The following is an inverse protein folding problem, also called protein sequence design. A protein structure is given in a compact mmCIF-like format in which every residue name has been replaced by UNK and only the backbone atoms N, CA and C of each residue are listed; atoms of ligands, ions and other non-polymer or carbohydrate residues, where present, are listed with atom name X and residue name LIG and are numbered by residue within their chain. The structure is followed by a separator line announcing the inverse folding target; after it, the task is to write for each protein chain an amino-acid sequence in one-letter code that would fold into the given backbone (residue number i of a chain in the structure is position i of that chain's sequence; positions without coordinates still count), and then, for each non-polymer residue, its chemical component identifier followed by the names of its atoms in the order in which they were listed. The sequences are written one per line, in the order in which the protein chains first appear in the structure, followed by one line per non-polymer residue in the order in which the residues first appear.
data_IF_611123397299
#
_entry.id   IF_611123397299
#
_cell.length_a   1.000
_cell.length_b   1.000
_cell.length_c   1.000
_cell.angle_alpha   90.00
_cell.angle_beta   90.00
_cell.angle_gamma   90.00
#
_symmetry.space_group_name_H-M   'P 1'
#
loop_
_entity.id
_entity.type
_entity.pdbx_description
1 polymer ?
#
# COMPACT_ATOMS: atom_id res chain seq x y z
N UNK A 1 59.52 -12.32 34.37
CA UNK A 1 60.02 -12.75 35.62
C UNK A 1 58.93 -13.34 36.26
N UNK A 2 58.33 -14.63 35.94
CA UNK A 2 58.80 -15.94 36.53
C UNK A 2 57.75 -15.81 38.06
N UNK A 3 56.54 -16.85 37.78
CA UNK A 3 56.21 -18.04 38.06
C UNK A 3 56.40 -18.61 39.29
N UNK A 4 55.89 -19.30 40.14
CA UNK A 4 55.80 -20.55 40.65
C UNK A 4 55.04 -20.66 41.15
N UNK A 5 54.01 -21.98 41.26
CA UNK A 5 53.48 -22.97 40.86
C UNK A 5 52.69 -24.08 42.14
N UNK A 6 52.03 -25.00 41.84
CA UNK A 6 51.44 -26.42 41.97
C UNK A 6 50.38 -26.73 41.79
N UNK A 7 50.55 -27.30 40.46
CA UNK A 7 49.53 -28.45 40.51
C UNK A 7 48.68 -29.53 40.71
N UNK A 8 47.18 -29.55 40.16
CA UNK A 8 47.29 -30.96 39.19
C UNK A 8 47.01 -32.02 40.17
N UNK A 9 45.49 -32.61 39.97
CA UNK A 9 45.87 -33.83 39.04
C UNK A 9 43.92 -34.36 39.12
N UNK A 10 43.43 -34.95 38.31
CA UNK A 10 42.14 -35.62 37.85
C UNK A 10 41.49 -36.78 38.20
N UNK A 11 40.18 -36.78 38.26
CA UNK A 11 39.30 -37.84 37.72
C UNK A 11 37.91 -37.57 37.43
N UNK A 12 37.61 -38.53 36.16
CA UNK A 12 36.35 -38.26 35.44
C UNK A 12 34.70 -39.21 36.21
N UNK A 13 33.97 -38.38 35.55
CA UNK A 13 32.83 -39.34 35.49
C UNK A 13 31.61 -38.66 35.38
N UNK A 14 30.70 -38.44 33.97
CA UNK A 14 29.41 -39.25 33.66
C UNK A 14 28.86 -38.79 32.40
N UNK A 15 28.79 -40.25 31.41
CA UNK A 15 27.97 -40.80 30.22
C UNK A 15 26.78 -39.81 29.73
N UNK A 16 27.16 -40.41 28.19
CA UNK A 16 25.85 -40.05 27.38
C UNK A 16 24.85 -41.19 27.51
N UNK A 17 23.36 -40.54 27.27
CA UNK A 17 22.21 -41.08 27.25
C UNK A 17 22.00 -41.35 25.41
N UNK A 18 22.23 -42.36 25.42
CA UNK A 18 21.72 -43.46 24.52
C UNK A 18 20.14 -43.15 24.01
N UNK A 19 19.85 -43.17 22.29
CA UNK A 19 19.00 -43.67 22.27
C UNK A 19 18.21 -44.73 22.88
N UNK A 20 16.56 -44.90 23.01
CA UNK A 20 15.71 -45.94 23.80
C UNK A 20 14.59 -45.82 23.55
N UNK A 21 13.43 -45.90 22.73
CA UNK A 21 12.25 -46.32 22.38
C UNK A 21 11.36 -45.70 23.32
N UNK A 22 10.40 -45.16 22.58
CA UNK A 22 9.23 -44.47 23.30
C UNK A 22 8.02 -45.51 22.78
N UNK A 23 7.33 -46.20 24.02
CA UNK A 23 6.18 -46.82 23.69
C UNK A 23 5.30 -46.78 25.28
N UNK A 24 4.41 -45.46 24.64
CA UNK A 24 2.33 -45.74 25.46
C UNK A 24 1.92 -44.80 24.76
N UNK A 25 0.45 -45.59 23.69
CA UNK A 25 -0.42 -45.13 23.19
C UNK A 25 -1.46 -43.90 23.95
N UNK A 26 -1.06 -42.53 23.68
CA UNK A 26 -2.97 -42.10 24.22
C UNK A 26 -3.88 -41.41 22.55
N UNK A 27 -4.78 -40.89 22.92
CA UNK A 27 -6.24 -40.30 22.66
C UNK A 27 -5.75 -39.98 20.76
N UNK A 28 -4.64 -39.01 21.22
CA UNK A 28 -4.19 -38.71 19.45
C UNK A 28 -3.86 -40.16 18.54
N UNK A 29 -3.19 -41.25 18.58
CA UNK A 29 -3.47 -42.28 17.67
C UNK A 29 -4.56 -43.17 17.46
N UNK A 30 -5.92 -42.97 17.83
CA UNK A 30 -6.59 -44.00 17.63
C UNK A 30 -7.39 -43.67 16.71
N UNK A 31 -7.08 -42.37 15.32
CA UNK A 31 -8.21 -42.16 14.50
C UNK A 31 -6.97 -42.58 13.10
N UNK A 32 -6.31 -42.87 13.22
CA UNK A 32 -5.50 -43.06 11.76
C UNK A 32 -6.14 -44.06 11.67
N UNK A 33 -7.18 -44.08 10.87
CA UNK A 33 -8.41 -45.58 10.81
C UNK A 33 -9.42 -45.47 9.64
N UNK A 34 -8.97 -44.34 8.28
CA UNK A 34 -9.60 -44.51 7.41
C UNK A 34 -8.78 -43.86 6.05
N UNK A 35 -7.95 -45.45 5.50
CA UNK A 35 -7.43 -44.85 4.41
C UNK A 35 -8.08 -46.11 4.31
N UNK A 36 -9.33 -45.90 2.75
CA UNK A 36 -10.08 -46.83 2.08
C UNK A 36 -10.73 -46.29 0.82
N UNK A 37 -10.25 -45.94 -0.30
CA UNK A 37 -10.70 -46.29 -1.72
C UNK A 37 -11.56 -45.40 -2.26
N UNK A 38 -11.28 -44.61 -3.51
CA UNK A 38 -12.35 -44.65 -4.82
C UNK A 38 -13.79 -43.51 -4.67
N UNK A 39 -13.72 -42.56 -5.77
CA UNK A 39 -14.35 -42.71 -6.63
C UNK A 39 -14.56 -41.56 -7.26
N UNK A 40 -13.98 -40.92 -8.48
CA UNK A 40 -14.59 -39.64 -8.95
C UNK A 40 -15.45 -38.66 -9.23
N UNK A 41 -15.22 -37.36 -8.74
CA UNK A 41 -16.64 -36.29 -9.53
C UNK A 41 -16.18 -34.69 -9.13
N UNK A 42 -16.03 -34.16 -9.83
CA UNK A 42 -15.89 -32.49 -9.29
C UNK A 42 -16.63 -31.81 -8.27
N UNK A 43 -15.36 -31.12 -7.73
CA UNK A 43 -15.62 -29.76 -7.16
C UNK A 43 -14.13 -29.56 -6.56
N UNK A 44 -13.71 -28.08 -7.33
CA UNK A 44 -12.67 -27.52 -6.70
C UNK A 44 -12.85 -26.18 -5.72
N UNK A 45 -12.81 -26.47 -4.54
CA UNK A 45 -12.60 -25.46 -3.77
C UNK A 45 -11.57 -24.27 -4.13
N UNK A 46 -10.85 -23.75 -4.63
CA UNK A 46 -9.65 -22.61 -4.29
C UNK A 46 -9.63 -22.56 -2.89
N UNK A 47 -8.50 -23.71 -3.08
CA UNK A 47 -7.64 -23.81 -2.22
C UNK A 47 -6.15 -22.41 -2.00
N UNK A 48 -6.30 -21.75 -1.00
CA UNK A 48 -5.46 -20.47 -0.94
C UNK A 48 -3.72 -21.68 -1.44
N UNK A 49 -3.38 -20.98 -2.76
CA UNK A 49 -2.07 -21.75 -2.84
C UNK A 49 -0.80 -20.42 -2.45
N UNK A 50 -0.59 -20.26 -1.36
CA UNK A 50 0.99 -19.64 -0.71
C UNK A 50 1.83 -19.99 -1.58
N UNK A 51 2.52 -19.00 -2.55
CA UNK A 51 3.91 -19.52 -3.23
C UNK A 51 4.91 -19.27 -2.12
N UNK A 52 5.52 -20.39 -2.39
CA UNK A 52 6.58 -21.04 -1.64
C UNK A 52 8.03 -20.85 -1.68
N UNK A 53 8.21 -20.28 -3.50
CA UNK A 53 9.59 -20.05 -3.49
C UNK A 53 9.63 -18.74 -4.16
N UNK A 54 10.92 -18.19 -4.17
CA UNK A 54 11.26 -17.33 -4.52
C UNK A 54 12.47 -18.17 -5.62
N UNK A 55 12.77 -17.93 -6.88
CA UNK A 55 13.27 -18.89 -7.99
C UNK A 55 14.17 -17.75 -8.93
N UNK A 56 15.23 -18.10 -8.45
CA UNK A 56 16.14 -17.22 -9.75
C UNK A 56 17.74 -17.41 -8.66
N UNK A 57 19.08 -17.96 -10.03
CA UNK A 57 20.16 -17.54 -9.79
C UNK A 57 20.59 -16.68 -10.76
N UNK A 58 20.75 -15.02 -10.37
CA UNK A 58 21.24 -14.22 -11.46
C UNK A 58 21.31 -12.71 -10.94
N UNK A 59 20.46 -11.97 -9.80
CA UNK A 59 20.63 -10.84 -9.13
C UNK A 59 19.55 -9.48 -9.81
N UNK A 60 19.11 -9.16 -9.23
CA UNK A 60 18.34 -7.55 -9.45
C UNK A 60 17.47 -7.76 -10.59
N UNK A 61 15.78 -7.32 -9.84
CA UNK A 61 14.90 -7.61 -10.62
C UNK A 61 13.92 -8.62 -9.94
N UNK A 62 13.47 -8.07 -8.83
CA UNK A 62 12.18 -8.84 -7.58
C UNK A 62 11.85 -10.39 -8.02
N UNK A 63 12.83 -11.23 -7.40
CA UNK A 63 11.99 -12.75 -7.51
C UNK A 63 10.80 -13.10 -5.92
N UNK A 64 9.92 -13.04 -5.99
CA UNK A 64 8.74 -13.44 -4.60
C UNK A 64 10.55 -13.39 -3.48
N UNK A 65 10.82 -12.91 -2.45
CA UNK A 65 11.74 -12.89 -1.60
C UNK A 65 10.39 -12.78 -0.51
N UNK A 66 10.03 -14.49 -0.34
CA UNK A 66 9.45 -14.17 0.88
C UNK A 66 10.40 -13.72 2.37
N UNK A 67 10.21 -12.85 3.26
CA UNK A 67 10.79 -12.06 4.06
C UNK A 67 10.90 -13.49 5.13
N UNK A 68 12.55 -12.97 5.78
CA UNK A 68 13.11 -14.16 6.62
C UNK A 68 12.19 -14.30 7.78
N UNK A 69 11.57 -15.47 8.13
CA UNK A 69 10.96 -15.61 9.42
C UNK A 69 9.49 -15.83 8.95
N UNK A 70 9.27 -15.71 7.18
CA UNK A 70 7.58 -15.83 6.99
C UNK A 70 7.11 -17.46 7.09
N UNK A 71 6.13 -17.61 7.85
CA UNK A 71 5.39 -19.03 8.02
C UNK A 71 4.86 -19.65 6.55
N UNK A 72 5.60 -20.77 6.33
CA UNK A 72 5.15 -21.35 5.05
C UNK A 72 4.00 -22.56 5.32
N UNK A 73 3.56 -22.21 6.40
CA UNK A 73 1.83 -23.11 7.14
C UNK A 73 0.77 -21.34 7.57
N UNK A 74 -0.82 -22.01 6.72
CA UNK A 74 -1.47 -20.56 7.50
C UNK A 74 -1.44 -21.19 9.20
N UNK A 75 -1.07 -20.03 9.96
CA UNK A 75 -1.19 -20.40 11.25
C UNK A 75 -2.55 -19.76 11.80
N UNK A 76 -3.09 -20.68 12.51
CA UNK A 76 -4.64 -20.79 12.89
C UNK A 76 -4.61 -20.24 14.42
N UNK A 77 -3.39 -19.83 15.07
CA UNK A 77 -3.46 -19.24 16.36
C UNK A 77 -3.92 -18.04 16.36
N UNK A 78 -4.75 -17.60 17.33
CA UNK A 78 -4.93 -16.34 17.40
C UNK A 78 -4.12 -15.72 18.52
N UNK A 79 -3.06 -15.18 18.10
CA UNK A 79 -2.14 -14.24 18.76
C UNK A 79 -2.98 -13.05 19.44
N UNK A 80 -3.72 -13.32 20.22
CA UNK A 80 -4.33 -12.44 21.03
C UNK A 80 -3.57 -12.20 22.39
N UNK A 81 -3.35 -10.71 22.84
CA UNK A 81 -3.25 -10.85 23.91
C UNK A 81 -3.38 -9.35 24.44
N UNK A 82 -4.53 -9.05 25.69
CA UNK A 82 -5.00 -8.06 25.77
C UNK A 82 -6.38 -7.40 24.98
N UNK A 83 -6.83 -8.24 24.24
CA UNK A 83 -7.80 -8.12 22.98
C UNK A 83 -8.81 -8.89 23.21
N UNK A 84 -9.84 -8.55 22.35
CA UNK A 84 -11.36 -9.18 23.05
C UNK A 84 -11.39 -8.68 21.19
N UNK A 85 -12.17 -10.05 20.04
CA UNK A 85 -12.71 -10.30 19.12
C UNK A 85 -14.11 -10.08 19.37
N UNK A 86 -14.69 -8.82 19.08
CA UNK A 86 -16.09 -8.19 19.73
C UNK A 86 -16.95 -8.81 18.40
N UNK A 87 -16.47 -9.41 17.27
CA UNK A 87 -17.11 -9.36 15.99
C UNK A 87 -16.30 -9.76 15.03
N UNK A 88 -17.06 -10.81 13.73
CA UNK A 88 -16.50 -10.76 12.53
C UNK A 88 -16.94 -11.23 11.53
N UNK A 89 -16.57 -10.44 10.49
CA UNK A 89 -17.68 -10.46 8.90
C UNK A 89 -16.62 -11.55 8.00
N UNK A 90 -17.19 -12.17 7.45
CA UNK A 90 -16.14 -12.77 6.00
C UNK A 90 -16.76 -12.41 4.99
N UNK A 91 -15.71 -11.98 3.89
CA UNK A 91 -16.17 -11.41 2.99
C UNK A 91 -15.01 -10.14 2.51
N UNK A 92 -15.79 -8.78 2.99
CA UNK A 92 -15.40 -7.40 3.28
C UNK A 92 -13.94 -7.59 2.98
N UNK A 93 -13.28 -7.49 1.80
CA UNK A 93 -11.96 -7.32 1.49
C UNK A 93 -11.69 -5.23 2.12
N UNK A 94 -11.04 -5.15 3.15
CA UNK A 94 -10.41 -3.84 3.37
C UNK A 94 -9.50 -3.35 2.73
N UNK A 95 -10.01 -2.45 1.49
CA UNK A 95 -9.32 -3.01 0.20
C UNK A 95 -9.43 -0.71 0.35
N UNK A 96 -9.55 -0.46 1.11
CA UNK A 96 -9.35 1.66 1.49
C UNK A 96 -8.11 1.61 1.23
N UNK A 97 -8.10 3.14 0.15
CA UNK A 97 -7.14 3.80 0.16
C UNK A 97 -6.76 4.37 1.60
N UNK A 98 -4.96 3.85 1.94
CA UNK A 98 -4.53 4.13 2.93
C UNK A 98 -4.58 5.72 2.88
N UNK A 99 -4.15 6.42 4.03
CA UNK A 99 -4.78 6.01 5.69
C UNK A 99 -6.44 5.16 5.60
N UNK A 100 -7.02 3.95 6.18
CA UNK A 100 -8.23 3.38 6.26
C UNK A 100 -9.27 4.69 6.00
N UNK A 101 -9.96 4.86 5.27
CA UNK A 101 -11.09 5.93 5.54
C UNK A 101 -12.25 5.96 6.41
N UNK A 102 -12.99 6.37 7.50
CA UNK A 102 -14.33 6.65 7.64
C UNK A 102 -14.93 7.57 7.67
N UNK A 103 -16.62 7.31 7.71
CA UNK A 103 -17.30 8.39 7.71
C UNK A 103 -18.18 8.14 8.91
N UNK A 104 -18.52 9.54 9.55
CA UNK A 104 -19.31 10.12 10.39
C UNK A 104 -20.47 10.36 9.62
N UNK A 105 -21.62 9.41 8.69
CA UNK A 105 -22.61 9.53 8.36
C UNK A 105 -24.34 9.78 9.39
N UNK A 106 -25.18 10.48 8.84
CA UNK A 106 -26.27 11.14 9.57
C UNK A 106 -26.72 10.27 10.66
N UNK A 107 -26.73 11.23 11.86
CA UNK A 107 -26.91 10.27 12.94
C UNK A 107 -25.89 9.23 13.76
N UNK A 108 -26.21 8.13 14.10
CA UNK A 108 -25.24 7.58 14.95
C UNK A 108 -24.64 6.69 13.93
N UNK A 109 -24.63 6.91 12.41
CA UNK A 109 -23.99 5.97 11.74
C UNK A 109 -22.04 6.26 11.69
N UNK A 110 -21.68 4.96 11.61
CA UNK A 110 -20.26 4.78 11.61
C UNK A 110 -20.01 3.68 10.22
N UNK A 111 -19.34 4.49 9.28
CA UNK A 111 -18.84 3.51 8.30
C UNK A 111 -17.56 3.68 7.98
N UNK A 112 -17.17 2.38 7.22
CA UNK A 112 -15.29 2.28 6.91
C UNK A 112 -15.29 1.57 5.49
N UNK A 113 -14.65 2.29 4.79
CA UNK A 113 -14.61 1.86 3.60
C UNK A 113 -14.02 0.65 3.28
N UNK A 114 -14.96 -0.07 2.64
CA UNK A 114 -14.74 -1.68 2.40
C UNK A 114 -15.13 -2.23 0.71
N UNK A 115 -13.84 -2.48 0.22
CA UNK A 115 -14.10 -3.24 -1.46
C UNK A 115 -14.68 -2.48 -2.02
N UNK A 116 -16.22 -2.44 -2.19
CA UNK A 116 -17.22 -2.23 -3.40
C UNK A 116 -17.87 -1.62 -2.51
N UNK A 117 -17.75 -1.48 -1.49
CA UNK A 117 -18.77 -0.14 -0.55
C UNK A 117 -17.97 0.04 0.21
N UNK A 118 -18.80 -0.04 1.37
CA UNK A 118 -19.20 -0.12 3.00
C UNK A 118 -18.80 -0.56 4.06
N UNK A 119 -18.23 -1.08 4.72
CA UNK A 119 -18.73 -1.59 5.77
C UNK A 119 -19.00 -0.62 7.21
N UNK A 120 -20.73 -1.01 7.43
CA UNK A 120 -21.56 -0.23 8.26
C UNK A 120 -21.12 -0.72 9.96
N UNK A 121 -20.15 0.31 10.79
CA UNK A 121 -19.77 -0.64 12.39
C UNK A 121 -20.63 0.31 13.51
N UNK A 122 -22.03 0.65 13.12
CA UNK A 122 -22.80 1.62 14.17
C UNK A 122 -23.41 0.62 14.85
N UNK A 123 -23.27 -0.79 14.50
CA UNK A 123 -23.39 -1.77 15.70
C UNK A 123 -21.88 -2.60 15.65
N UNK A 124 -20.85 -1.93 16.60
CA UNK A 124 -19.82 -3.09 16.74
C UNK A 124 -19.48 -4.40 16.45
N UNK A 125 -21.09 -5.13 17.23
CA UNK A 125 -21.34 -6.50 17.78
C UNK A 125 -22.21 -7.26 16.77
N UNK A 126 -22.53 -6.44 15.43
CA UNK A 126 -22.98 -7.09 14.49
C UNK A 126 -22.87 -5.71 13.19
N UNK A 127 -21.61 -5.68 12.35
CA UNK A 127 -21.39 -5.27 11.69
C UNK A 127 -22.02 -5.35 10.05
N UNK A 128 -22.36 -4.93 9.37
CA UNK A 128 -22.80 -4.82 8.31
C UNK A 128 -22.51 -4.71 6.74
N UNK A 129 -22.06 -5.62 5.72
CA UNK A 129 -21.47 -4.81 4.60
C UNK A 129 -22.52 -4.43 3.47
N UNK A 130 -22.10 -3.03 3.27
CA UNK A 130 -23.26 -2.34 2.42
C UNK A 130 -22.35 -1.95 0.87
N UNK A 131 -22.76 -3.50 -0.44
CA UNK A 131 -22.50 -3.32 -1.41
C UNK A 131 -22.75 -2.52 -2.47
N UNK A 132 -22.07 -1.46 -2.80
CA UNK A 132 -22.61 -0.33 -3.76
C UNK A 132 -22.06 -0.73 -5.23
N UNK A 133 -21.12 -1.67 -5.62
CA UNK A 133 -20.59 -1.82 -6.45
C UNK A 133 -19.34 -0.99 -6.98
N UNK A 134 -19.23 -0.66 -6.57
CA UNK A 134 -18.35 0.52 -6.71
C UNK A 134 -16.50 0.68 -6.19
N UNK A 135 -15.56 0.31 -6.50
CA UNK A 135 -14.30 0.41 -6.27
C UNK A 135 -14.29 1.36 -5.20
N UNK A 136 -14.21 1.53 -3.65
CA UNK A 136 -14.06 2.19 -2.74
C UNK A 136 -12.52 2.33 -2.33
N UNK A 137 -11.52 2.91 -3.50
CA UNK A 137 -10.31 3.59 -3.07
C UNK A 137 -10.15 5.02 -3.53
N UNK A 138 -9.70 5.95 -2.06
CA UNK A 138 -9.67 7.19 -2.24
C UNK A 138 -10.08 7.87 -0.72
N UNK A 139 -10.15 9.01 -0.98
CA UNK A 139 -10.41 9.97 0.65
C UNK A 139 -11.93 10.69 0.74
N UNK A 140 -12.58 9.99 1.88
CA UNK A 140 -13.50 10.47 2.31
C UNK A 140 -13.36 11.78 3.72
N UNK A 141 -13.95 12.69 3.05
CA UNK A 141 -14.27 14.20 4.29
C UNK A 141 -15.47 14.64 3.98
N UNK A 142 -15.24 15.66 4.88
CA UNK A 142 -16.33 16.07 4.82
C UNK A 142 -16.17 17.91 4.46
N UNK A 143 -17.03 18.12 3.28
CA UNK A 143 -16.72 19.82 3.29
C UNK A 143 -17.19 20.45 3.46
N UNK A 144 -16.89 21.94 4.97
CA UNK A 144 -18.07 22.65 4.67
C UNK A 144 -18.65 23.59 4.31
N UNK A 145 -17.96 23.84 3.14
CA UNK A 145 -18.32 24.97 2.43
C UNK A 145 -19.93 24.41 1.51
N UNK A 146 -19.60 23.25 1.05
CA UNK A 146 -20.64 22.26 0.93
C UNK A 146 -21.69 21.68 1.57
N UNK A 147 -21.20 21.81 2.47
CA UNK A 147 -22.03 20.77 3.33
C UNK A 147 -22.23 19.28 2.91
N UNK A 148 -21.54 19.02 2.08
CA UNK A 148 -21.34 17.47 1.52
C UNK A 148 -20.33 16.87 1.94
N UNK A 149 -20.82 15.35 2.44
CA UNK A 149 -19.54 14.59 2.34
C UNK A 149 -18.86 14.25 0.70
N UNK A 150 -17.88 14.61 0.71
CA UNK A 150 -17.10 14.34 -0.43
C UNK A 150 -16.35 12.75 -0.79
N UNK A 151 -16.39 12.06 -1.46
CA UNK A 151 -15.89 11.03 -1.54
C UNK A 151 -14.66 11.42 -3.23
N UNK A 152 -13.43 11.43 -2.52
CA UNK A 152 -12.19 11.40 -3.74
C UNK A 152 -12.00 10.46 -4.30
N UNK A 153 -12.46 9.62 -5.59
CA UNK A 153 -11.75 8.19 -5.89
C UNK A 153 -10.51 8.47 -6.67
N UNK A 154 -9.82 7.30 -5.81
CA UNK A 154 -8.63 7.96 -6.88
C UNK A 154 -8.72 6.69 -8.37
N UNK A 155 -8.01 7.27 -9.44
CA UNK A 155 -8.40 6.30 -10.76
C UNK A 155 -6.67 6.54 -11.58
N UNK A 156 -6.49 5.15 -11.91
CA UNK A 156 -5.08 4.70 -12.36
C UNK A 156 -4.85 3.80 -13.20
N UNK A 157 -3.75 3.17 -13.91
CA UNK A 157 -3.57 2.54 -15.31
C UNK A 157 -3.37 1.21 -14.01
N UNK A 158 -4.13 -0.18 -14.65
CA UNK A 158 -3.43 -1.28 -13.99
C UNK A 158 -1.81 -1.43 -13.45
N UNK A 159 -1.25 -2.16 -12.18
CA UNK A 159 -0.43 -2.58 -11.78
C UNK A 159 0.30 -2.98 -12.77
N UNK A 160 1.86 -3.36 -12.58
CA UNK A 160 2.62 -4.39 -13.87
C UNK A 160 3.29 -4.96 -12.83
N UNK A 161 3.20 -5.22 -11.63
CA UNK A 161 3.95 -6.16 -11.01
C UNK A 161 4.20 -7.37 -11.35
N UNK A 162 5.31 -8.73 -10.37
CA UNK A 162 5.43 -9.48 -10.63
C UNK A 162 4.71 -10.64 -10.39
N UNK A 163 4.25 -11.31 -11.11
CA UNK A 163 2.93 -12.20 -11.23
C UNK A 163 3.45 -13.75 -12.00
N UNK A 164 2.45 -14.79 -11.53
CA UNK A 164 3.21 -16.35 -12.20
C UNK A 164 3.01 -15.69 -13.93
N UNK A 165 4.14 -15.93 -14.63
CA UNK A 165 4.24 -15.80 -16.47
C UNK A 165 4.93 -14.63 -16.50
N UNK A 166 5.23 -13.56 -15.52
CA UNK A 166 5.22 -12.58 -15.48
C UNK A 166 6.08 -12.13 -14.09
N UNK A 167 7.37 -13.34 -13.75
CA UNK A 167 8.12 -12.73 -12.82
C UNK A 167 8.93 -11.85 -12.32
N UNK A 168 9.18 -10.51 -13.37
CA UNK A 168 9.74 -9.75 -13.39
C UNK A 168 8.72 -8.18 -13.72
N UNK A 169 7.62 -8.47 -13.71
CA UNK A 169 6.67 -7.60 -13.88
C UNK A 169 6.69 -6.57 -14.78
N UNK A 170 6.59 -5.46 -15.05
CA UNK A 170 7.00 -4.22 -15.83
C UNK A 170 8.39 -4.36 -16.92
N UNK A 171 9.05 -5.43 -16.42
CA UNK A 171 10.51 -6.29 -17.09
C UNK A 171 9.59 -6.37 -18.45
N UNK A 172 8.79 -7.62 -18.35
CA UNK A 172 8.19 -7.80 -19.88
C UNK A 172 7.60 -7.03 -20.29
N UNK A 173 8.32 -7.07 -21.45
CA UNK A 173 7.08 -6.06 -22.70
C UNK A 173 5.96 -6.19 -22.48
N UNK A 174 5.24 -7.58 -22.92
CA UNK A 174 3.81 -7.79 -22.47
C UNK A 174 3.24 -7.62 -21.80
N UNK A 175 3.86 -7.48 -20.80
CA UNK A 175 3.18 -7.06 -19.06
C UNK A 175 3.28 -5.10 -19.21
N UNK A 176 4.11 -4.87 -19.57
CA UNK A 176 4.35 -3.15 -19.86
C UNK A 176 3.42 -2.47 -20.36
N UNK A 177 2.99 -3.38 -22.07
CA UNK A 177 2.52 -2.88 -22.90
C UNK A 177 0.60 -3.10 -22.31
N UNK A 178 0.44 -4.16 -21.48
CA UNK A 178 -0.89 -4.67 -20.64
C UNK A 178 -1.08 -3.42 -20.27
N UNK A 179 -0.48 -2.37 -18.96
CA UNK A 179 -0.75 -1.37 -18.45
C UNK A 179 -0.81 -0.25 -19.11
N UNK A 180 0.32 0.25 -20.29
CA UNK A 180 0.67 1.19 -20.52
C UNK A 180 -0.92 1.40 -21.76
N UNK A 181 -1.36 0.50 -21.94
CA UNK A 181 -2.67 0.28 -22.90
C UNK A 181 -3.88 0.67 -22.34
N UNK A 182 -3.92 0.58 -21.56
CA UNK A 182 -4.77 1.29 -20.07
C UNK A 182 -5.72 2.31 -21.25
N UNK A 183 -6.80 2.75 -21.26
CA UNK A 183 -7.57 3.09 -21.80
C UNK A 183 -9.20 4.35 -20.87
N UNK A 184 -8.87 3.48 -19.56
CA UNK A 184 -9.72 3.99 -18.71
C UNK A 184 -9.48 5.56 -18.21
N UNK A 185 -10.26 6.16 -17.29
CA UNK A 185 -9.71 7.15 -16.15
C UNK A 185 -8.89 7.29 -15.32
N UNK A 186 -7.70 8.21 -16.36
CA UNK A 186 -6.49 8.37 -15.40
C UNK A 186 -6.42 9.55 -14.21
N UNK A 187 -6.71 10.13 -12.91
CA UNK A 187 -6.84 11.32 -12.10
C UNK A 187 -7.93 10.62 -11.02
N UNK A 188 -8.69 11.43 -11.16
CA UNK A 188 -10.13 11.32 -9.65
C UNK A 188 -11.50 11.43 -10.22
N UNK A 189 -12.33 10.77 -9.66
CA UNK A 189 -13.39 11.21 -9.72
C UNK A 189 -14.16 11.37 -8.46
N UNK A 190 -14.73 12.58 -7.95
CA UNK A 190 -15.69 13.38 -6.85
C UNK A 190 -16.94 12.45 -6.74
N UNK A 191 -17.57 12.26 -5.76
CA UNK A 191 -18.78 11.76 -5.14
C UNK A 191 -19.35 12.47 -4.05
N UNK A 192 -20.71 13.18 -4.04
CA UNK A 192 -21.36 13.17 -3.30
C UNK A 192 -21.79 12.30 -2.78
N UNK A 193 -21.37 11.70 -0.83
CA UNK A 193 -22.11 10.82 -0.21
C UNK A 193 -22.61 10.81 0.86
N UNK A 194 -23.10 12.15 0.84
CA UNK A 194 -23.92 12.44 1.78
C UNK A 194 -25.33 11.63 2.75
N UNK A 195 -25.60 11.09 1.37
CA UNK A 195 -26.17 9.66 1.41
C UNK A 195 -25.30 8.68 1.20
N UNK A 196 -24.71 7.71 1.90
CA UNK A 196 -23.82 6.74 1.88
C UNK A 196 -24.37 5.44 1.01
N UNK A 197 -25.43 5.25 1.06
CA UNK A 197 -26.17 4.44 0.01
C UNK A 197 -26.61 4.51 -1.07
N UNK A 198 -26.47 5.99 -1.91
CA UNK A 198 -26.45 6.59 -2.97
C UNK A 198 -25.82 7.37 -3.39
N UNK A 199 -24.02 6.98 -3.56
CA UNK A 199 -23.03 7.92 -3.78
C UNK A 199 -23.60 8.44 -5.42
N UNK A 200 -23.30 9.67 -5.38
CA UNK A 200 -24.09 10.14 -6.93
C UNK A 200 -22.34 11.42 -7.35
N UNK A 201 -22.07 10.85 -8.70
CA UNK A 201 -20.67 11.24 -8.93
C UNK A 201 -21.08 13.16 -9.41
N UNK A 202 -19.84 13.75 -9.38
CA UNK A 202 -19.87 15.47 -9.12
C UNK A 202 -18.96 15.63 -10.53
N UNK A 203 -18.05 15.46 -10.82
CA UNK A 203 -16.71 15.13 -11.48
C UNK A 203 -16.03 13.81 -11.68
N UNK A 204 -15.35 14.03 -12.97
CA UNK A 204 -14.08 12.89 -13.26
C UNK A 204 -13.02 14.56 -13.88
N UNK A 205 -11.94 13.87 -13.26
CA UNK A 205 -11.21 15.14 -13.69
C UNK A 205 -9.60 13.97 -13.74
N UNK A 206 -9.28 14.65 -15.04
CA UNK A 206 -8.12 13.72 -15.64
C UNK A 206 -6.96 14.50 -15.36
N UNK A 207 -5.76 13.58 -15.40
CA UNK A 207 -4.31 13.85 -15.21
C UNK A 207 -3.43 13.87 -16.03
N UNK A 208 -4.30 13.21 -17.48
CA UNK A 208 -3.88 13.15 -19.22
C UNK A 208 -4.09 11.32 -19.38
N UNK A 209 -3.40 11.09 -20.53
CA UNK A 209 -3.32 10.11 -20.97
C UNK A 209 -2.22 8.98 -21.01
N UNK A 210 -1.14 9.46 -20.69
CA UNK A 210 0.07 8.59 -21.05
C UNK A 210 0.30 8.49 -19.41
N UNK A 211 0.26 9.09 -18.52
CA UNK A 211 0.97 8.57 -16.92
C UNK A 211 -0.18 7.61 -16.31
N UNK A 212 0.55 6.89 -15.16
CA UNK A 212 0.22 6.47 -14.26
C UNK A 212 -1.42 6.45 -14.00
N UNK A 213 -1.47 7.90 -13.79
CA UNK A 213 -3.07 8.35 -13.17
C UNK A 213 -2.75 9.13 -11.63
N UNK A 214 -3.34 8.63 -10.34
CA UNK A 214 -3.51 8.90 -9.01
C UNK A 214 -3.54 8.00 -8.13
N UNK A 215 -2.79 7.88 -7.43
CA UNK A 215 -2.70 6.80 -6.05
C UNK A 215 -2.50 7.82 -4.83
N UNK A 216 -3.24 7.20 -3.88
CA UNK A 216 -2.79 7.24 -2.22
C UNK A 216 -2.74 9.13 -2.35
N UNK A 217 -3.54 9.53 -2.74
CA UNK A 217 -4.02 11.40 -2.54
C UNK A 217 -4.33 11.57 -1.22
N UNK A 218 -4.00 13.03 -0.56
CA UNK A 218 -4.63 13.73 0.05
C UNK A 218 -5.74 14.65 -0.01
N UNK A 219 -7.11 14.33 0.82
CA UNK A 219 -7.99 15.66 1.02
C UNK A 219 -8.86 15.43 2.08
N UNK A 220 -8.84 16.29 2.67
CA UNK A 220 -9.18 16.39 4.50
C UNK A 220 -10.69 17.69 4.06
N UNK A 221 -11.32 17.73 3.03
CA UNK A 221 -12.44 18.77 3.13
C UNK A 221 -12.26 20.08 2.74
N UNK A 222 -10.82 20.56 2.73
CA UNK A 222 -10.61 21.63 2.46
C UNK A 222 -10.95 22.17 0.94
N UNK A 223 -10.25 23.47 1.10
CA UNK A 223 -10.35 24.03 -0.49
C UNK A 223 -9.38 23.28 -1.93
N UNK A 224 -7.98 22.72 -1.22
CA UNK A 224 -7.09 21.92 -1.87
C UNK A 224 -7.15 20.64 -1.31
N UNK A 225 -6.95 19.53 -2.50
CA UNK A 225 -6.18 17.95 -3.00
C UNK A 225 -4.81 18.35 -2.97
N UNK A 226 -4.39 17.06 -2.94
CA UNK A 226 -2.82 16.68 -3.12
C UNK A 226 -2.62 15.32 -3.74
N UNK A 227 -2.42 14.97 -4.81
CA UNK A 227 -2.64 14.14 -5.78
C UNK A 227 -0.93 13.76 -5.88
N UNK A 228 -1.07 12.27 -5.78
CA UNK A 228 0.09 11.13 -6.17
C UNK A 228 0.31 10.92 -6.89
N UNK A 229 0.23 11.54 -8.29
CA UNK A 229 0.11 11.92 -9.63
C UNK A 229 1.16 11.41 -10.54
N UNK A 230 0.41 10.47 -11.75
CA UNK A 230 1.80 10.57 -12.92
C UNK A 230 0.85 10.80 -13.66
N UNK A 231 1.09 12.07 -14.43
CA UNK A 231 0.45 12.99 -15.52
C UNK A 231 0.91 12.49 -17.36
N UNK A 232 2.64 12.20 -17.25
CA UNK A 232 3.18 11.71 -18.26
C UNK A 232 4.21 10.81 -18.29
N UNK A 233 4.09 10.06 -19.14
CA UNK A 233 4.90 8.49 -19.89
C UNK A 233 6.63 9.42 -19.32
N UNK A 234 6.79 10.38 -19.11
CA UNK A 234 7.84 10.57 -18.89
C UNK A 234 8.38 10.28 -17.44
N UNK A 235 7.75 9.83 -16.28
CA UNK A 235 8.06 9.80 -15.27
C UNK A 235 8.37 8.48 -15.11
N UNK A 236 9.66 8.38 -14.44
CA UNK A 236 10.57 7.23 -14.60
C UNK A 236 10.48 6.48 -12.96
N UNK A 237 9.98 5.05 -13.26
CA UNK A 237 9.26 4.11 -11.94
C UNK A 237 11.35 3.18 -12.38
N UNK A 238 11.40 2.80 -11.26
CA UNK A 238 12.30 1.56 -11.06
C UNK A 238 11.91 0.30 -10.65
N UNK A 239 10.65 0.30 -9.80
CA UNK A 239 10.36 -0.85 -9.27
C UNK A 239 8.88 -1.67 -10.01
N UNK A 240 9.26 -2.81 -10.45
CA UNK A 240 8.79 -3.87 -11.80
C UNK A 240 6.61 -3.41 -10.89
N UNK A 241 6.35 -2.87 -10.29
CA UNK A 241 5.05 -2.87 -9.83
C UNK A 241 4.23 -1.79 -10.69
N UNK A 242 4.67 -0.53 -11.20
CA UNK A 242 4.15 0.19 -12.03
C UNK A 242 5.01 0.74 -12.99
N UNK A 243 4.04 1.04 -14.64
CA UNK A 243 5.18 1.14 -15.65
C UNK A 243 5.87 3.10 -15.63
N UNK A 244 5.19 3.53 -14.66
CA UNK A 244 5.45 5.05 -14.81
C UNK A 244 5.39 5.26 -13.19
N UNK A 245 5.89 6.20 -12.54
CA UNK A 245 6.11 7.32 -11.53
C UNK A 245 5.03 8.19 -11.57
N UNK A 246 5.48 8.57 -10.05
CA UNK A 246 4.43 9.79 -10.08
C UNK A 246 5.30 10.68 -9.33
N UNK A 247 4.29 11.73 -9.32
CA UNK A 247 4.72 13.33 -8.60
C UNK A 247 3.55 14.51 -7.45
N UNK A 248 3.60 15.10 -7.47
CA UNK A 248 2.63 15.77 -6.76
C UNK A 248 2.08 16.53 -8.29
N UNK A 249 0.34 16.80 -7.68
CA UNK A 249 -0.21 17.16 -8.19
C UNK A 249 -1.37 17.99 -6.95
N UNK A 250 -1.50 19.14 -7.43
CA UNK A 250 -2.79 20.03 -6.67
C UNK A 250 -3.52 20.61 -7.45
N UNK A 251 -4.89 20.02 -6.93
CA UNK A 251 -6.11 20.77 -7.29
C UNK A 251 -7.20 21.25 -6.50
N UNK A 252 -7.37 22.40 -6.70
CA UNK A 252 -9.00 23.13 -6.55
C UNK A 252 -10.06 22.34 -6.37
N UNK A 253 -10.72 21.95 -5.00
CA UNK A 253 -11.77 21.17 -4.87
C UNK A 253 -12.75 22.35 -4.24
N UNK A 254 -12.43 23.66 -4.11
CA UNK A 254 -14.01 25.16 -3.51
C UNK A 254 -15.26 24.45 -4.70
N UNK A 255 -15.12 23.60 -5.88
CA UNK A 255 -15.92 23.39 -6.04
C UNK A 255 -16.02 21.81 -6.72
N UNK A 256 -16.29 20.70 -6.10
CA UNK A 256 -15.86 18.94 -6.48
C UNK A 256 -17.13 18.61 -7.72
N UNK A 257 -17.93 19.97 -8.23
CA UNK A 257 -18.06 19.38 -9.81
C UNK A 257 -17.37 20.16 -10.62
N UNK A 258 -16.56 20.90 -10.40
CA UNK A 258 -15.57 21.59 -11.23
C UNK A 258 -14.26 21.20 -10.61
N UNK A 259 -13.18 20.71 -10.44
CA UNK A 259 -12.21 20.26 -9.72
C UNK A 259 -11.06 21.20 -10.88
N UNK A 260 -9.88 21.53 -10.83
CA UNK A 260 -9.20 22.41 -11.61
C UNK A 260 -7.61 22.00 -11.10
N UNK A 261 -6.88 21.83 -11.73
CA UNK A 261 -5.25 21.90 -11.85
C UNK A 261 -4.87 23.35 -11.60
N UNK A 262 -4.28 23.43 -9.91
CA UNK A 262 -3.14 24.30 -9.72
C UNK A 262 -1.98 24.34 -9.76
N UNK A 263 -1.03 23.39 -10.01
CA UNK A 263 0.20 22.98 -9.61
C UNK A 263 0.37 21.53 -10.06
N UNK A 264 1.69 21.76 -10.54
CA UNK A 264 2.79 20.45 -10.34
C UNK A 264 4.17 20.56 -9.94
N UNK A 265 4.64 19.34 -9.64
CA UNK A 265 5.96 19.20 -8.94
C UNK A 265 6.45 17.74 -8.78
N UNK A 266 7.45 17.76 -9.11
CA UNK A 266 8.52 16.17 -9.19
C UNK A 266 10.38 16.52 -8.94
N UNK A 267 10.53 15.14 -8.40
CA UNK A 267 11.69 15.26 -8.37
C UNK A 267 12.80 15.88 -9.02
N UNK A 268 13.53 16.43 -8.81
CA UNK A 268 14.86 17.13 -10.12
C UNK A 268 15.08 15.33 -10.69
N UNK A 269 15.55 15.28 -11.35
CA UNK A 269 16.07 13.54 -12.44
C UNK A 269 14.83 12.85 -12.22
N UNK A 270 13.68 12.62 -11.67
CA UNK A 270 12.69 12.14 -11.84
C UNK A 270 12.07 11.40 -13.33
N UNK A 271 12.11 12.94 -13.98
CA UNK A 271 12.04 12.41 -15.32
C UNK A 271 12.72 11.88 -16.42
N UNK A 272 12.63 11.07 -17.56
CA UNK A 272 13.40 11.07 -19.00
C UNK A 272 13.49 12.03 -19.59
N UNK A 273 14.97 12.30 -19.57
CA UNK A 273 15.21 13.59 -20.12
C UNK A 273 16.13 14.50 -19.13
N UNK A 274 16.01 14.04 -17.88
CA UNK A 274 16.89 14.72 -16.73
C UNK A 274 18.11 13.62 -15.99
N UNK A 275 18.64 13.03 -17.14
CA UNK A 275 19.45 11.71 -16.43
C UNK A 275 20.43 12.22 -15.89
N UNK A 276 21.34 13.16 -16.27
CA UNK A 276 22.48 13.88 -15.30
C UNK A 276 22.49 14.27 -13.56
N UNK A 277 20.65 14.39 -13.55
CA UNK A 277 20.43 14.93 -12.24
C UNK A 277 19.95 13.22 -11.75
N UNK A 278 19.18 12.47 -12.26
CA UNK A 278 18.64 10.93 -11.83
C UNK A 278 20.13 10.26 -11.31
N UNK A 279 20.90 10.05 -12.41
CA UNK A 279 22.42 9.07 -12.08
C UNK A 279 23.26 9.91 -10.70
N UNK A 280 22.71 10.93 -10.04
CA UNK A 280 23.30 11.23 -8.71
C UNK A 280 22.50 10.48 -7.49
N UNK A 281 21.46 10.01 -7.74
CA UNK A 281 20.55 9.16 -6.81
C UNK A 281 21.58 7.51 -6.61
N UNK A 282 21.59 6.74 -5.48
CA UNK A 282 22.21 6.01 -5.30
C UNK A 282 21.71 4.31 -5.73
N UNK A 283 20.20 4.79 -6.12
CA UNK A 283 19.51 3.62 -6.26
C UNK A 283 19.21 3.57 -7.99
N UNK A 284 19.60 4.39 -8.27
CA UNK A 284 19.21 4.85 -10.31
C UNK A 284 19.75 3.34 -10.92
N UNK A 285 18.93 2.87 -11.44
CA UNK A 285 18.75 1.90 -12.50
C UNK A 285 19.21 0.45 -11.80
N UNK A 286 18.66 0.35 -10.42
CA UNK A 286 18.65 -0.93 -9.71
C UNK A 286 17.27 -1.64 -9.44
N UNK A 287 16.60 -1.03 -10.88
CA UNK A 287 15.37 -1.87 -10.82
C UNK A 287 14.10 -2.28 -10.04
N UNK A 288 14.24 -1.74 -8.80
CA UNK A 288 14.09 -2.01 -7.41
C UNK A 288 13.45 -0.79 -6.41
N UNK A 289 14.11 -0.08 -6.72
CA UNK A 289 13.82 0.96 -6.07
C UNK A 289 12.02 1.75 -6.33
N UNK A 290 11.36 2.43 -5.43
CA UNK A 290 10.01 3.30 -5.58
C UNK A 290 10.55 4.62 -6.37
N UNK A 291 10.99 4.73 -7.51
CA UNK A 291 11.11 6.30 -7.86
C UNK A 291 9.91 7.17 -7.96
N UNK A 292 8.76 7.38 -6.95
CA UNK A 292 7.78 7.78 -6.92
C UNK A 292 7.03 8.31 -5.96
N UNK A 293 6.57 9.66 -6.12
CA UNK A 293 5.38 9.62 -4.82
C UNK A 293 4.58 8.26 -4.76
N UNK A 294 4.43 8.29 -3.40
CA UNK A 294 3.11 6.82 -2.27
C UNK A 294 2.63 7.42 -1.85
N UNK A 295 1.59 8.81 -1.81
CA UNK A 295 1.23 9.18 -0.39
C UNK A 295 1.58 10.86 -0.84
N UNK A 296 0.41 11.20 -1.60
CA UNK A 296 0.30 12.62 -1.12
C UNK A 296 1.18 13.56 0.21
N UNK A 297 1.21 14.61 -0.10
CA UNK A 297 1.67 15.37 1.13
C UNK A 297 0.24 15.37 1.86
N UNK A 298 0.35 15.24 3.60
CA UNK A 298 -0.52 15.44 4.35
C UNK A 298 -0.23 17.01 4.83
N UNK A 299 -1.21 17.83 4.81
CA UNK A 299 -1.55 19.04 5.39
C UNK A 299 -2.27 19.32 6.65
N UNK A 300 -1.55 19.43 7.60
CA UNK A 300 -2.31 19.44 8.73
C UNK A 300 -3.02 20.67 8.95
N UNK A 301 -2.57 21.62 8.58
CA UNK A 301 -3.40 22.75 8.60
C UNK A 301 -3.33 23.35 7.14
N UNK A 302 -5.06 23.55 6.89
CA UNK A 302 -5.15 23.94 5.55
C UNK A 302 -4.31 25.43 5.24
N UNK A 303 -4.05 25.17 4.01
CA UNK A 303 -3.46 26.71 3.42
C UNK A 303 -4.19 27.90 3.66
N UNK A 304 -5.82 28.00 3.11
CA UNK A 304 -7.03 28.41 3.39
C UNK A 304 -7.12 28.88 4.78
N UNK A 305 -6.75 28.21 5.79
CA UNK A 305 -6.20 28.18 7.53
C UNK A 305 -5.60 29.12 8.22
N UNK A 306 -4.56 29.26 7.13
CA UNK A 306 -3.27 29.88 7.21
C UNK A 306 -1.59 29.06 7.37
N UNK A 307 -2.52 28.03 7.41
CA UNK A 307 -1.47 26.73 7.03
C UNK A 307 -0.43 27.12 5.63
N UNK A 308 0.47 26.16 6.18
CA UNK A 308 2.05 26.32 5.38
C UNK A 308 2.67 25.13 4.82
N UNK A 309 2.79 23.98 5.53
CA UNK A 309 3.69 22.85 5.34
C UNK A 309 2.66 21.69 4.96
N UNK A 310 3.24 21.05 3.95
CA UNK A 310 2.89 20.03 3.93
C UNK A 310 4.18 18.94 3.77
N UNK A 311 4.19 17.23 4.57
CA UNK A 311 4.72 16.27 4.18
C UNK A 311 4.40 15.08 3.59
N UNK A 312 5.05 14.93 2.22
CA UNK A 312 5.11 14.06 1.70
C UNK A 312 5.82 12.88 1.52
N UNK A 313 5.20 11.35 1.16
CA UNK A 313 6.42 10.43 0.66
C UNK A 313 6.93 10.46 -0.38
N UNK A 314 7.81 10.45 -0.77
CA UNK A 314 7.92 10.11 -2.35
C UNK A 314 9.33 8.90 -2.41
N UNK A 315 8.80 7.77 -2.20
CA UNK A 315 9.66 6.43 -2.35
C UNK A 315 10.56 6.34 -1.39
N UNK A 316 11.76 6.27 -2.48
CA UNK A 316 13.16 6.41 -2.24
C UNK A 316 13.99 7.59 -2.64
N UNK A 317 12.97 8.29 -2.97
CA UNK A 317 13.40 10.22 -3.09
C UNK A 317 13.21 10.61 -1.51
N UNK A 318 12.54 9.73 -0.49
CA UNK A 318 12.71 9.87 0.87
C UNK A 318 11.45 10.68 1.09
N UNK A 319 11.44 10.91 2.35
CA UNK A 319 9.92 12.42 3.02
C UNK A 319 10.66 13.58 2.23
N UNK A 320 10.08 14.39 1.86
CA UNK A 320 10.03 15.66 1.87
C UNK A 320 8.77 16.61 2.42
N UNK A 321 9.46 18.15 2.82
CA UNK A 321 8.19 18.76 2.73
C UNK A 321 8.26 20.13 2.10
N UNK A 322 7.10 20.50 2.18
CA UNK A 322 6.38 21.74 1.21
C UNK A 322 6.00 22.30 1.76
N UNK A 323 7.06 23.78 1.43
CA UNK A 323 6.23 25.12 1.60
C UNK A 323 5.12 25.39 0.64
N UNK A 324 3.80 25.43 1.00
CA UNK A 324 2.45 25.85 0.05
C UNK A 324 1.75 27.15 0.49
N UNK A 325 2.98 28.42 1.08
CA UNK A 325 2.56 29.63 1.12
C UNK A 325 2.16 30.08 -0.56
N UNK A 326 2.56 29.48 -1.71
CA UNK A 326 2.29 30.16 -2.82
C UNK A 326 1.93 28.53 -3.36
N UNK A 327 0.70 28.15 -3.43
CA UNK A 327 0.28 27.06 -3.80
C UNK A 327 -0.07 26.59 -4.81
N UNK A 328 0.57 27.50 -6.34
CA UNK A 328 0.59 27.43 -7.60
C UNK A 328 2.15 27.18 -7.87
N UNK A 329 2.86 27.33 -6.66
CA UNK A 329 4.46 27.13 -6.94
C UNK A 329 5.06 26.62 -5.52
N UNK A 330 4.67 25.12 -5.45
CA UNK A 330 5.46 24.48 -4.15
C UNK A 330 6.50 24.04 -4.61
N UNK A 331 6.94 24.59 -2.86
CA UNK A 331 8.32 24.57 -2.78
C UNK A 331 8.74 23.30 -1.88
N UNK A 332 9.76 22.68 -2.32
CA UNK A 332 10.72 21.88 -1.14
C UNK A 332 11.55 22.49 -0.60
N UNK A 333 11.29 22.32 1.18
CA UNK A 333 11.91 22.55 1.98
C UNK A 333 13.43 21.85 2.99
N UNK A 334 12.85 20.91 2.66
CA UNK A 334 13.93 19.93 3.38
C UNK A 334 13.46 18.71 2.41
N UNK A 335 14.19 17.56 2.88
CA UNK A 335 13.84 16.00 2.50
C UNK A 335 14.58 15.71 3.58
N UNK A 336 14.35 14.18 4.08
CA UNK A 336 14.71 13.46 4.51
C UNK A 336 14.98 12.20 3.81
N UNK A 337 16.01 11.46 4.19
CA UNK A 337 16.43 10.39 3.56
C UNK A 337 17.31 9.20 4.02
N UNK A 338 16.69 8.19 4.33
CA UNK A 338 17.53 7.64 5.45
C UNK A 338 18.39 7.09 4.67
N UNK A 339 19.82 6.79 4.38
CA UNK A 339 21.32 5.76 3.79
C UNK A 339 20.41 4.29 3.82
N UNK A 340 20.12 3.58 4.70
CA UNK A 340 20.26 1.93 4.84
C UNK A 340 18.61 1.65 4.41
N UNK A 341 17.69 2.63 3.65
CA UNK A 341 16.80 1.58 2.91
C UNK A 341 16.43 0.63 2.40
N UNK A 342 15.46 -0.70 2.95
CA UNK A 342 15.93 -1.38 2.26
C UNK A 342 15.62 -2.01 0.19
N UNK A 343 16.54 -2.35 -0.07
CA UNK A 343 16.05 -2.48 -1.64
C UNK A 343 14.75 -3.21 -1.69
N UNK A 344 13.94 -2.58 -2.24
CA UNK A 344 12.96 -3.32 -3.37
C UNK A 344 11.64 -3.06 -2.50
N UNK A 345 11.51 -1.90 -1.52
CA UNK A 345 10.41 -1.91 -0.25
C UNK A 345 9.65 -0.26 -0.90
N UNK A 346 8.95 0.23 -0.11
CA UNK A 346 8.17 1.51 -0.10
C UNK A 346 8.42 2.38 0.57
N UNK A 347 9.66 2.65 0.78
CA UNK A 347 10.30 3.66 2.08
C UNK A 347 9.91 4.62 1.64
N UNK A 348 9.24 5.58 3.13
CA UNK A 348 8.13 6.69 2.79
C UNK A 348 7.00 7.19 2.27
N UNK A 349 6.19 6.39 2.66
CA UNK A 349 5.00 5.85 2.42
C UNK A 349 3.62 6.89 2.41
N UNK A 350 3.00 6.51 3.75
CA UNK A 350 2.27 7.98 4.49
C UNK A 350 3.09 8.78 5.36
N UNK A 351 3.45 9.98 5.66
CA UNK A 351 3.99 10.72 6.46
C UNK A 351 2.92 11.55 6.96
N UNK A 352 2.29 11.38 8.15
CA UNK A 352 1.43 12.15 9.45
C UNK A 352 2.31 12.43 10.30
N UNK A 353 2.40 13.95 10.36
CA UNK A 353 2.97 14.85 11.46
C UNK A 353 1.66 14.90 12.87
N UNK A 354 2.09 13.12 13.63
CA UNK A 354 1.21 13.14 14.87
C UNK A 354 2.16 13.31 16.09
#
# INVERSE_FOLDING_TARGET
MSQKNKNTDSRRQRKSPTEGAPKIINRREILAGAAGIAVAGLTSPMGARAQFSGIMEGGLGVPFRLPLGALNYLDRNEYIHNMEIISYIEGPQLRSGEPLMAMWARGAQRMIMAGRGWLDVTNPRNPEYIDLGMGMNGTVSFQESTGKWIFMRTHGQPLSGAEPGFPHGRYHEEKFRQSVSYTGLRGISTYDITDPSDPKLLNEFSTGKTGSGSHHNFYDGGRYAYLDAGWSSQFRMENAQRPNGNGLMIVDMSDPENVKEVARWHVPGQLYGEETEYHKYWFAGDHAAWTASHGAPSVPIRIEEGGRYGYGGFGHFGMITFDFSDIANPKPVSSLLWDFETIGGIPYHTVLPI
#
